data_IF_940331876151
#
_entry.id   IF_940331876151
#
_cell.length_a   1.000
_cell.length_b   1.000
_cell.length_c   1.000
_cell.angle_alpha   90.00
_cell.angle_beta   90.00
_cell.angle_gamma   90.00
#
_symmetry.space_group_name_H-M   'P 1'
#
loop_
_entity.id
_entity.type
_entity.pdbx_description
1 polymer ?
#
# COMPACT_ATOMS: atom_id res chain seq x y z
N UNK A 1 25.25 55.76 20.32
CA UNK A 1 24.29 54.82 20.58
C UNK A 1 23.79 53.96 19.31
N UNK A 2 23.74 53.10 19.02
CA UNK A 2 24.27 52.22 17.97
C UNK A 2 22.97 51.06 18.71
N UNK A 3 21.96 50.78 18.39
CA UNK A 3 20.87 49.56 18.33
C UNK A 3 21.46 48.73 16.96
N UNK A 4 21.69 47.67 17.70
CA UNK A 4 21.20 46.48 17.38
C UNK A 4 20.42 45.52 16.74
N UNK A 5 19.85 45.43 16.36
CA UNK A 5 18.72 44.55 15.62
C UNK A 5 19.03 43.26 16.10
N UNK A 6 18.86 42.20 17.29
CA UNK A 6 18.70 40.59 17.03
C UNK A 6 17.29 40.46 16.61
N UNK A 7 18.27 39.68 15.42
CA UNK A 7 17.15 38.86 14.51
C UNK A 7 16.22 37.90 15.04
N UNK A 8 15.24 37.19 15.28
CA UNK A 8 14.96 35.91 15.59
C UNK A 8 14.66 34.70 14.77
N UNK A 9 15.19 34.14 14.81
CA UNK A 9 15.77 33.24 13.61
C UNK A 9 14.33 32.22 14.12
N UNK A 10 13.12 32.15 13.82
CA UNK A 10 12.45 31.07 13.96
C UNK A 10 12.87 29.90 13.03
N UNK A 11 13.55 28.82 14.12
CA UNK A 11 13.70 27.62 14.00
C UNK A 11 12.65 26.93 14.23
N UNK A 12 12.21 26.30 12.43
CA UNK A 12 11.34 25.85 12.17
C UNK A 12 11.65 23.70 12.72
N UNK A 13 11.37 23.64 14.44
CA UNK A 13 11.91 22.29 14.31
C UNK A 13 11.05 21.09 13.12
N UNK A 14 11.65 21.30 12.19
CA UNK A 14 11.34 19.65 11.86
C UNK A 14 10.81 18.57 12.16
N UNK A 15 9.46 18.43 13.06
CA UNK A 15 9.48 17.15 13.84
C UNK A 15 9.45 16.14 12.72
N UNK A 16 10.93 15.38 12.78
CA UNK A 16 11.19 14.31 12.09
C UNK A 16 10.05 13.18 13.11
N UNK A 17 9.84 12.46 11.95
CA UNK A 17 9.01 11.43 12.21
C UNK A 17 9.66 10.27 12.03
N UNK A 18 10.46 10.28 12.97
CA UNK A 18 11.53 9.22 13.54
C UNK A 18 10.83 8.09 13.58
N UNK A 19 10.65 7.11 13.12
CA UNK A 19 10.59 5.65 13.10
C UNK A 19 9.01 4.88 12.69
N UNK A 20 8.71 5.72 11.77
CA UNK A 20 7.30 4.42 11.24
C UNK A 20 8.42 4.14 9.83
N UNK A 21 8.46 2.29 9.81
CA UNK A 21 8.98 1.80 8.65
C UNK A 21 8.67 1.88 7.45
N UNK A 22 9.18 2.84 6.24
CA UNK A 22 8.89 2.91 4.97
C UNK A 22 9.14 1.55 4.26
N UNK A 23 8.59 0.98 3.80
CA UNK A 23 8.44 -0.68 3.11
C UNK A 23 8.88 -0.13 1.37
N UNK A 24 10.39 -0.53 1.79
CA UNK A 24 10.53 -0.52 -0.43
C UNK A 24 10.20 -1.80 -1.09
N UNK A 25 9.68 -1.88 -1.86
CA UNK A 25 8.86 -3.01 -2.64
C UNK A 25 9.81 -3.84 -3.05
N UNK A 26 11.31 -3.28 -3.27
CA UNK A 26 12.90 -3.96 -3.91
C UNK A 26 13.12 -4.63 -2.89
N UNK A 27 13.29 -4.20 -1.87
CA UNK A 27 14.10 -4.63 -0.58
C UNK A 27 13.01 -5.73 -0.59
N UNK A 28 11.99 -5.80 -0.93
CA UNK A 28 10.85 -7.13 -0.02
C UNK A 28 11.05 -7.85 -1.08
N UNK A 29 10.99 -7.51 -2.35
CA UNK A 29 11.10 -8.43 -3.09
C UNK A 29 12.67 -9.61 -2.81
N UNK A 30 13.50 -9.16 -2.77
CA UNK A 30 15.04 -9.65 -2.88
C UNK A 30 14.38 -10.26 -1.37
N UNK A 31 13.84 -9.73 -0.16
CA UNK A 31 13.84 -10.54 0.97
C UNK A 31 13.00 -11.65 0.32
N UNK A 32 11.54 -11.51 0.12
CA UNK A 32 10.71 -12.77 -0.43
C UNK A 32 11.56 -13.85 -1.13
N UNK A 33 12.71 -13.86 -1.62
CA UNK A 33 13.82 -14.73 -2.52
C UNK A 33 14.75 -15.01 -1.15
N UNK A 34 15.27 -13.85 -0.84
CA UNK A 34 16.53 -14.36 0.06
C UNK A 34 15.91 -15.53 1.66
N UNK A 35 15.02 -15.01 2.18
CA UNK A 35 14.17 -15.40 3.10
C UNK A 35 13.73 -16.65 2.90
N UNK A 36 13.83 -17.26 1.75
CA UNK A 36 12.91 -18.67 1.14
C UNK A 36 11.52 -18.46 0.87
N UNK A 37 10.89 -17.45 1.35
CA UNK A 37 9.18 -17.31 1.04
C UNK A 37 8.65 -17.94 -0.48
N UNK A 38 9.86 -17.54 -1.45
CA UNK A 38 9.20 -18.14 -2.67
C UNK A 38 9.39 -19.92 -2.75
N UNK A 39 10.17 -20.50 -1.70
CA UNK A 39 10.04 -21.70 -2.13
C UNK A 39 8.30 -22.29 -1.78
N UNK A 40 7.46 -21.95 -1.23
CA UNK A 40 6.23 -22.15 -1.11
C UNK A 40 5.40 -21.69 -1.73
N UNK A 41 5.87 -19.95 -1.78
CA UNK A 41 4.49 -19.09 -2.14
C UNK A 41 4.86 -18.43 -3.41
N UNK A 42 4.35 -18.40 -4.93
CA UNK A 42 4.34 -17.37 -6.24
C UNK A 42 3.78 -15.72 -5.47
N UNK A 43 4.59 -15.39 -6.23
CA UNK A 43 3.86 -14.05 -6.32
C UNK A 43 3.79 -13.26 -8.09
N UNK A 44 1.98 -13.26 -8.36
CA UNK A 44 2.33 -13.02 -10.13
C UNK A 44 2.38 -14.59 -10.78
N UNK A 45 2.79 -15.95 -9.92
CA UNK A 45 3.20 -17.17 -10.95
C UNK A 45 4.47 -17.10 -10.90
N UNK A 46 5.56 -16.65 -10.29
CA UNK A 46 6.33 -16.85 -9.95
C UNK A 46 7.26 -17.02 -8.29
N UNK A 47 7.45 -18.41 -8.69
CA UNK A 47 7.89 -18.59 -7.23
C UNK A 47 7.03 -20.40 -6.94
N UNK A 48 7.20 -20.95 -5.50
CA UNK A 48 6.49 -21.92 -5.05
C UNK A 48 5.31 -22.38 -5.60
N UNK A 49 4.79 -23.42 -5.29
CA UNK A 49 2.67 -23.78 -5.85
C UNK A 49 2.45 -24.51 -4.29
N UNK A 50 3.16 -24.68 -2.99
CA UNK A 50 2.83 -25.74 -1.91
C UNK A 50 2.31 -24.79 -1.06
N UNK A 51 2.10 -23.36 -1.48
CA UNK A 51 0.92 -21.96 -0.25
C UNK A 51 0.58 -21.57 -1.83
N UNK A 52 -0.65 -20.63 -1.07
CA UNK A 52 -1.07 -19.78 -2.14
C UNK A 52 -0.14 -19.08 -2.74
N UNK A 53 -0.38 -18.38 -4.45
CA UNK A 53 -0.14 -16.93 -4.89
C UNK A 53 -0.39 -15.61 -3.94
N UNK A 54 0.86 -14.85 -3.34
CA UNK A 54 0.50 -13.65 -2.28
C UNK A 54 -0.35 -12.43 -3.53
N UNK A 55 0.28 -12.54 -4.29
CA UNK A 55 -0.40 -11.81 -5.67
C UNK A 55 -2.11 -11.83 -5.81
N UNK A 56 -2.48 -13.12 -6.06
CA UNK A 56 -3.52 -13.73 -6.85
C UNK A 56 -4.88 -13.05 -5.66
N UNK A 57 -4.82 -12.83 -4.28
CA UNK A 57 -6.26 -12.69 -3.35
C UNK A 57 -6.61 -11.83 -4.18
N UNK A 58 -8.23 -12.36 -4.12
CA UNK A 58 -9.54 -11.97 -4.77
C UNK A 58 -9.72 -10.77 -3.13
N UNK A 59 -9.33 -10.49 -2.29
CA UNK A 59 -9.61 -9.80 -1.09
C UNK A 59 -9.68 -8.52 -0.99
N UNK A 60 -10.45 -7.45 -1.60
CA UNK A 60 -10.45 -5.83 -1.54
C UNK A 60 -10.17 -5.39 -0.14
N UNK A 61 -10.10 -5.85 1.37
CA UNK A 61 -10.22 -5.12 2.25
C UNK A 61 -8.36 -5.75 2.53
N UNK A 62 -7.33 -6.13 1.80
CA UNK A 62 -6.28 -6.50 1.95
C UNK A 62 -5.47 -5.32 2.72
N UNK A 63 -5.35 -4.88 3.76
CA UNK A 63 -4.81 -3.98 4.30
C UNK A 63 -3.71 -4.69 5.52
N UNK A 64 -3.05 -4.02 6.01
CA UNK A 64 -2.15 -4.23 6.42
C UNK A 64 -2.09 -5.43 7.98
N UNK A 65 -3.13 -4.46 8.48
CA UNK A 65 -4.05 -5.62 9.85
C UNK A 65 -4.38 -6.55 9.19
N UNK A 66 -5.02 -6.63 7.85
CA UNK A 66 -5.19 -8.03 7.28
C UNK A 66 -4.16 -9.09 7.18
N UNK A 67 -3.55 -8.31 6.42
CA UNK A 67 -1.36 -9.21 5.86
C UNK A 67 -1.01 -9.73 7.59
N UNK A 68 -1.16 -8.86 8.75
CA UNK A 68 -0.78 -9.08 10.00
C UNK A 68 -1.38 -10.74 10.89
N UNK A 69 -2.54 -10.38 10.39
CA UNK A 69 -3.65 -11.14 11.13
C UNK A 69 -3.37 -12.87 10.28
N UNK A 70 -3.45 -12.64 8.71
CA UNK A 70 -3.20 -13.80 8.06
C UNK A 70 -1.90 -14.60 8.36
N UNK A 71 -1.16 -13.81 8.34
CA UNK A 71 0.82 -14.39 8.82
C UNK A 71 0.40 -14.84 10.10
N UNK A 72 0.39 -14.37 11.05
CA UNK A 72 -0.07 -14.57 12.67
C UNK A 72 -0.66 -15.74 12.57
N UNK A 73 -2.23 -15.98 11.87
CA UNK A 73 -2.63 -17.57 11.81
C UNK A 73 -1.92 -18.46 10.70
N UNK A 74 -1.76 -18.14 10.20
CA UNK A 74 -0.38 -19.17 9.49
C UNK A 74 0.83 -20.30 10.04
N UNK A 75 1.12 -18.76 10.78
CA UNK A 75 2.31 -18.79 11.23
C UNK A 75 2.97 -20.70 12.05
N UNK A 76 2.15 -21.52 12.34
CA UNK A 76 2.26 -22.53 12.76
C UNK A 76 2.96 -23.76 11.63
N UNK A 77 1.71 -23.07 10.62
CA UNK A 77 1.97 -24.55 9.48
C UNK A 77 3.32 -23.91 8.75
N UNK A 78 3.15 -22.24 8.68
CA UNK A 78 4.54 -22.07 7.79
C UNK A 78 5.85 -22.71 8.91
N UNK A 79 5.66 -22.62 9.86
CA UNK A 79 6.97 -22.87 10.91
C UNK A 79 7.36 -24.38 10.42
N UNK A 80 5.82 -25.45 10.59
CA UNK A 80 6.01 -26.76 10.33
C UNK A 80 6.70 -26.88 8.81
N UNK A 81 6.05 -26.31 7.90
CA UNK A 81 6.39 -26.58 6.41
C UNK A 81 8.08 -26.58 6.58
N UNK A 82 8.39 -25.31 6.82
CA UNK A 82 10.07 -24.57 7.06
C UNK A 82 10.88 -25.74 7.67
N UNK A 83 10.07 -26.27 8.73
CA UNK A 83 10.93 -27.20 9.54
C UNK A 83 11.66 -28.60 8.35
N UNK A 84 9.68 -29.17 8.00
CA UNK A 84 9.88 -30.27 6.97
C UNK A 84 11.06 -30.03 5.87
N UNK A 85 11.10 -29.03 5.35
CA UNK A 85 12.13 -28.69 4.21
C UNK A 85 13.29 -28.22 4.89
N UNK A 86 13.49 -28.36 5.64
CA UNK A 86 15.03 -27.60 6.33
C UNK A 86 15.57 -26.49 6.18
N UNK A 87 14.22 -25.35 6.21
CA UNK A 87 14.05 -24.16 5.78
C UNK A 87 14.53 -23.43 7.49
N UNK A 88 15.55 -22.70 7.74
CA UNK A 88 15.62 -22.06 8.81
C UNK A 88 14.18 -20.72 8.78
N UNK A 89 13.57 -20.99 10.56
CA UNK A 89 12.82 -19.68 10.40
C UNK A 89 12.89 -18.44 10.33
N UNK A 90 13.03 -17.48 9.68
CA UNK A 90 13.92 -15.85 8.88
C UNK A 90 13.34 -14.71 10.67
N UNK A 91 14.71 -14.00 10.70
CA UNK A 91 14.31 -13.48 11.70
C UNK A 91 13.82 -12.17 10.72
N UNK A 92 12.48 -11.35 11.17
CA UNK A 92 12.44 -10.16 10.53
C UNK A 92 12.45 -8.84 11.28
N UNK A 93 13.30 -7.62 10.81
CA UNK A 93 13.03 -6.47 11.39
C UNK A 93 12.06 -5.76 11.26
N UNK A 94 10.97 -4.84 11.65
CA UNK A 94 10.02 -4.38 11.52
C UNK A 94 9.95 -3.23 9.78
N UNK A 95 11.93 -2.67 9.91
CA UNK A 95 11.63 -2.25 7.80
C UNK A 95 11.76 -3.25 7.17
N UNK A 96 11.96 -5.19 7.58
CA UNK A 96 11.84 -5.55 6.93
C UNK A 96 10.81 -6.37 6.39
N UNK A 97 9.59 -6.17 7.67
CA UNK A 97 8.22 -6.61 7.49
C UNK A 97 7.80 -5.73 6.52
N UNK A 98 8.09 -4.24 6.67
CA UNK A 98 7.40 -3.04 5.74
C UNK A 98 7.89 -3.08 4.86
N UNK A 99 9.30 -3.82 4.04
CA UNK A 99 9.36 -3.89 2.74
C UNK A 99 8.71 -5.08 2.30
N UNK A 100 8.28 -6.27 3.12
CA UNK A 100 7.78 -7.38 2.21
C UNK A 100 6.43 -7.05 1.99
N UNK A 101 5.71 -5.99 2.77
CA UNK A 101 4.25 -5.76 2.57
C UNK A 101 4.30 -4.85 1.82
N UNK A 102 5.14 -3.76 1.53
CA UNK A 102 5.29 -2.76 0.81
C UNK A 102 5.46 -3.95 -0.58
N UNK A 103 6.29 -4.80 -1.32
CA UNK A 103 6.29 -5.48 -2.19
C UNK A 103 4.99 -6.66 -2.24
N UNK A 104 4.13 -7.46 -1.65
CA UNK A 104 3.03 -7.84 -1.41
C UNK A 104 2.02 -6.69 -2.14
N UNK A 105 1.92 -5.44 -1.89
CA UNK A 105 0.87 -4.98 -2.29
C UNK A 105 1.00 -4.50 -3.93
N UNK A 106 2.37 -3.93 -3.60
CA UNK A 106 2.96 -3.48 -5.01
C UNK A 106 2.64 -4.55 -6.18
N UNK A 107 2.76 -5.75 -5.57
CA UNK A 107 2.75 -6.89 -6.83
C UNK A 107 1.17 -6.79 -7.13
N UNK A 108 0.20 -6.11 -6.38
CA UNK A 108 -1.29 -6.60 -6.29
C UNK A 108 -1.91 -5.47 -7.14
N UNK A 109 -1.45 -4.86 -7.92
CA UNK A 109 -1.89 -3.44 -8.88
C UNK A 109 -3.30 -3.79 -9.33
N UNK A 110 -3.69 -5.12 -9.63
CA UNK A 110 -4.77 -5.70 -10.02
C UNK A 110 -5.87 -6.62 -8.82
N UNK A 111 -5.98 -5.39 -8.08
CA UNK A 111 -6.73 -6.30 -6.74
C UNK A 111 -7.64 -7.41 -6.94
N UNK A 112 -8.75 -6.98 -8.37
CA UNK A 112 -9.49 -7.77 -8.89
C UNK A 112 -8.67 -7.70 -10.76
N UNK A 113 -9.07 -8.65 -11.28
CA UNK A 113 -8.91 -8.77 -12.58
C UNK A 113 -9.36 -7.94 -13.67
N UNK A 114 -8.88 -6.34 -14.29
CA UNK A 114 -9.45 -5.86 -15.44
C UNK A 114 -10.35 -6.47 -16.31
N UNK A 115 -11.44 -6.24 -16.50
CA UNK A 115 -12.55 -6.66 -17.39
C UNK A 115 -12.53 -5.41 -18.60
N UNK A 116 -11.98 -6.42 -20.26
CA UNK A 116 -11.86 -5.25 -21.05
C UNK A 116 -13.10 -4.86 -22.02
N UNK A 117 -14.28 -5.67 -21.85
CA UNK A 117 -15.84 -5.71 -21.83
C UNK A 117 -16.39 -4.09 -21.17
N UNK A 118 -16.34 -4.01 -19.61
CA UNK A 118 -16.43 -3.03 -18.79
C UNK A 118 -15.38 -2.09 -19.26
N UNK A 119 -14.30 -2.23 -19.48
CA UNK A 119 -13.07 -0.92 -19.73
C UNK A 119 -13.49 -0.14 -21.08
N UNK A 120 -14.15 -1.26 -22.31
CA UNK A 120 -14.43 -0.21 -23.10
C UNK A 120 -15.54 0.12 -23.29
N UNK A 121 -16.69 -0.46 -22.41
CA UNK A 121 -17.94 0.88 -21.67
C UNK A 121 -17.60 1.97 -21.02
N UNK A 122 -16.42 1.44 -20.13
CA UNK A 122 -15.87 3.27 -19.13
C UNK A 122 -15.05 4.07 -19.88
N UNK A 123 -14.80 3.40 -20.94
CA UNK A 123 -13.56 4.44 -22.06
C UNK A 123 -14.71 5.12 -23.16
N UNK A 124 -15.84 4.33 -23.52
CA UNK A 124 -17.07 5.27 -24.40
C UNK A 124 -17.82 5.95 -23.29
N UNK A 125 -18.15 6.14 -21.69
CA UNK A 125 -19.27 6.68 -21.38
C UNK A 125 -18.22 7.45 -20.76
N UNK A 126 -17.36 7.67 -20.11
CA UNK A 126 -16.51 8.97 -19.72
C UNK A 126 -15.76 9.25 -21.24
N UNK A 127 -16.11 9.49 -22.16
CA UNK A 127 -15.95 10.53 -23.12
C UNK A 127 -14.33 10.51 -23.69
N UNK A 128 -13.38 9.52 -23.27
CA UNK A 128 -12.33 9.44 -23.59
C UNK A 128 -12.16 8.77 -25.35
N UNK A 129 -13.17 8.19 -25.77
CA UNK A 129 -13.61 7.69 -26.95
C UNK A 129 -13.54 8.76 -27.98
N UNK A 130 -14.05 10.10 -27.69
CA UNK A 130 -14.55 11.53 -28.09
C UNK A 130 -13.18 11.94 -28.36
N UNK A 131 -12.16 12.17 -27.93
CA UNK A 131 -10.98 12.79 -28.33
C UNK A 131 -9.69 11.69 -28.95
N UNK A 132 -9.81 10.90 -28.15
CA UNK A 132 -8.94 9.71 -28.17
C UNK A 132 -9.26 8.62 -29.20
N UNK A 133 -9.02 8.69 -30.52
CA UNK A 133 -9.14 7.34 -31.28
C UNK A 133 -8.16 6.18 -31.24
N UNK A 134 -8.56 5.23 -31.37
CA UNK A 134 -7.42 3.98 -31.55
C UNK A 134 -6.11 4.00 -32.01
N UNK A 135 -6.62 4.49 -33.45
CA UNK A 135 -5.16 4.64 -34.73
C UNK A 135 -4.71 6.40 -35.19
N UNK A 136 -6.37 6.82 -34.63
CA UNK A 136 -6.40 8.32 -35.06
C UNK A 136 -6.61 9.33 -33.82
N UNK A 137 -6.01 10.89 -33.76
CA UNK A 137 -7.03 11.22 -33.12
C UNK A 137 -7.88 12.04 -33.38
N UNK A 138 -8.94 12.20 -32.85
CA UNK A 138 -10.27 12.63 -32.90
C UNK A 138 -10.18 14.14 -32.48
N UNK A 139 -9.57 14.60 -31.91
CA UNK A 139 -9.24 16.27 -31.92
C UNK A 139 -8.04 16.63 -31.54
N UNK A 140 -7.73 17.80 -31.66
CA UNK A 140 -6.51 18.73 -31.57
C UNK A 140 -5.63 18.53 -30.30
N UNK A 141 -4.58 18.04 -30.50
CA UNK A 141 -3.84 17.67 -29.07
C UNK A 141 -4.04 16.05 -28.33
N UNK A 142 -5.08 15.46 -28.94
CA UNK A 142 -5.13 14.23 -27.99
C UNK A 142 -4.61 12.76 -29.45
N UNK A 143 -3.47 12.35 -28.46
CA UNK A 143 -3.08 11.48 -29.31
C UNK A 143 -3.33 10.01 -29.41
N UNK A 144 -3.71 9.39 -30.55
CA UNK A 144 -4.05 8.09 -30.77
C UNK A 144 -3.44 6.87 -29.60
N UNK A 145 -4.58 6.02 -29.11
CA UNK A 145 -4.50 5.22 -27.90
C UNK A 145 -2.90 4.38 -28.81
N UNK A 146 -3.32 3.82 -30.19
CA UNK A 146 -2.00 3.35 -30.40
C UNK A 146 -0.17 3.91 -30.38
N UNK A 147 -0.25 4.99 -29.68
CA UNK A 147 0.97 5.84 -29.45
C UNK A 147 1.28 6.41 -28.12
N UNK A 148 -0.05 5.48 -27.32
CA UNK A 148 0.08 5.77 -25.74
C UNK A 148 1.16 4.73 -25.16
N UNK A 149 2.71 5.28 -24.58
CA UNK A 149 3.56 3.97 -23.72
C UNK A 149 2.97 4.03 -22.19
N UNK A 150 1.58 4.76 -21.82
CA UNK A 150 1.52 4.61 -20.89
C UNK A 150 0.34 3.81 -20.62
N UNK A 151 0.26 2.57 -21.61
CA UNK A 151 -0.70 1.57 -21.54
C UNK A 151 0.68 0.21 -20.68
N UNK A 152 1.58 0.49 -20.29
CA UNK A 152 2.25 -0.81 -19.16
C UNK A 152 1.48 -0.79 -18.32
N UNK A 153 1.25 0.34 -17.48
CA UNK A 153 0.65 -0.13 -16.16
C UNK A 153 0.00 1.28 -15.83
N UNK A 154 -1.15 0.83 -14.77
CA UNK A 154 -2.19 2.29 -14.17
C UNK A 154 -1.34 2.91 -13.98
N UNK A 155 -0.34 3.27 -13.12
CA UNK A 155 -0.07 4.10 -12.47
C UNK A 155 0.75 5.41 -13.31
N UNK A 156 1.45 4.37 -14.54
CA UNK A 156 1.93 5.44 -15.99
C UNK A 156 0.86 5.63 -16.43
N UNK A 157 -0.44 5.47 -16.62
CA UNK A 157 -1.70 5.58 -17.53
C UNK A 157 -2.17 6.98 -16.62
N UNK A 158 -2.27 7.02 -15.73
CA UNK A 158 -2.65 7.80 -14.35
C UNK A 158 -1.41 9.12 -14.04
N UNK A 159 0.02 8.88 -14.08
CA UNK A 159 0.68 9.66 -14.44
C UNK A 159 0.34 10.40 -16.07
N UNK A 160 0.16 10.13 -17.01
CA UNK A 160 -0.20 10.83 -18.53
C UNK A 160 -1.38 11.37 -17.76
N UNK A 161 -2.50 10.94 -17.76
CA UNK A 161 -3.83 11.68 -17.09
C UNK A 161 -3.30 12.93 -16.33
N UNK A 162 -2.91 12.55 -15.07
CA UNK A 162 -2.16 13.82 -14.37
C UNK A 162 -1.82 15.13 -14.96
N UNK A 163 -0.74 14.65 -15.49
CA UNK A 163 0.40 15.70 -16.27
C UNK A 163 -0.78 16.51 -17.68
N UNK A 164 -1.65 15.59 -18.07
CA UNK A 164 -2.27 16.02 -19.59
C UNK A 164 -3.78 16.96 -18.85
N UNK A 165 -4.21 16.94 -17.56
CA UNK A 165 -5.16 17.21 -16.74
C UNK A 165 -5.88 18.35 -17.23
N UNK A 166 -4.91 19.37 -16.94
CA UNK A 166 -5.20 20.92 -17.22
C UNK A 166 -5.86 20.98 -18.98
N UNK A 167 -5.27 20.42 -19.74
CA UNK A 167 -6.22 20.54 -21.28
C UNK A 167 -7.11 19.84 -21.19
N UNK A 168 -7.36 18.52 -20.87
CA UNK A 168 -8.38 17.60 -20.74
C UNK A 168 -9.36 18.28 -20.40
N UNK A 169 -9.33 18.92 -19.03
CA UNK A 169 -10.29 19.79 -18.43
C UNK A 169 -11.35 21.17 -19.60
N UNK A 170 -9.73 21.66 -20.19
CA UNK A 170 -10.22 22.74 -20.94
C UNK A 170 -10.55 22.08 -22.22
N UNK A 171 -10.87 21.03 -22.79
CA UNK A 171 -11.25 20.90 -23.94
C UNK A 171 -12.75 19.66 -23.18
N UNK A 172 -13.11 19.33 -22.14
CA UNK A 172 -14.13 18.73 -21.77
C UNK A 172 -15.31 20.02 -21.72
N UNK A 173 -14.63 21.32 -21.36
CA UNK A 173 -15.25 22.73 -21.00
C UNK A 173 -15.84 22.98 -22.61
N UNK A 174 -14.79 23.09 -23.28
CA UNK A 174 -15.46 23.76 -24.61
C UNK A 174 -16.21 22.95 -25.29
N UNK A 175 -16.13 21.73 -25.00
CA UNK A 175 -17.59 20.86 -25.91
C UNK A 175 -18.95 20.49 -24.71
N UNK A 176 -18.66 21.34 -23.25
CA UNK A 176 -19.74 21.34 -22.63
C UNK A 176 -20.15 20.20 -21.92
N UNK A 177 -19.10 19.17 -21.91
CA UNK A 177 -19.04 17.82 -21.66
C UNK A 177 -18.52 18.25 -19.62
N UNK A 178 -19.44 17.34 -18.75
CA UNK A 178 -18.48 17.45 -17.94
C UNK A 178 -17.47 16.42 -17.41
N UNK A 179 -16.31 16.83 -16.64
CA UNK A 179 -15.26 16.31 -16.76
C UNK A 179 -15.68 14.68 -15.80
N UNK A 180 -15.01 13.37 -16.42
CA UNK A 180 -15.55 12.20 -15.60
C UNK A 180 -14.45 11.92 -14.44
N UNK A 181 -15.53 11.48 -13.32
CA UNK A 181 -14.56 11.22 -11.94
C UNK A 181 -14.10 9.32 -12.73
N UNK A 182 -12.87 8.57 -12.30
CA UNK A 182 -12.92 7.50 -12.20
C UNK A 182 -12.48 6.52 -11.32
N UNK A 183 -13.06 5.56 -11.10
CA UNK A 183 -12.55 4.88 -9.73
C UNK A 183 -11.45 3.79 -10.01
N UNK A 184 -10.95 3.31 -9.26
CA UNK A 184 -9.61 2.58 -9.57
C UNK A 184 -9.87 1.23 -10.52
N UNK A 185 -10.73 1.01 -10.35
CA UNK A 185 -11.22 -0.86 -10.65
C UNK A 185 -11.73 0.12 -12.24
N UNK A 186 -12.27 0.83 -12.34
CA UNK A 186 -12.72 1.73 -13.85
C UNK A 186 -11.45 2.19 -14.41
N UNK A 187 -10.32 2.94 -13.88
CA UNK A 187 -8.90 2.81 -14.45
C UNK A 187 -8.22 1.16 -15.09
N UNK A 188 -8.09 0.45 -14.07
CA UNK A 188 -7.84 -0.79 -14.08
C UNK A 188 -8.33 -1.75 -15.45
N UNK A 189 -10.21 -1.71 -15.73
CA UNK A 189 -10.53 -1.82 -16.82
C UNK A 189 -10.44 -1.44 -17.95
N UNK A 190 -10.39 -0.25 -17.90
CA UNK A 190 -9.67 0.60 -19.76
C UNK A 190 -8.74 0.18 -19.75
N UNK A 191 -7.45 -0.06 -18.58
CA UNK A 191 -6.23 -0.18 -19.19
C UNK A 191 -6.31 -1.99 -19.81
N UNK A 192 -6.91 -2.63 -19.76
CA UNK A 192 -6.98 -4.03 -19.73
C UNK A 192 -8.01 -3.79 -21.16
N UNK A 193 -8.88 -3.63 -21.26
CA UNK A 193 -9.11 -2.92 -22.76
C UNK A 193 -8.60 -2.59 -23.84
N UNK A 194 -7.58 -1.51 -23.32
CA UNK A 194 -6.92 -0.95 -24.25
C UNK A 194 -5.77 -1.79 -24.82
N UNK A 195 -5.09 -2.45 -23.38
CA UNK A 195 -3.76 -3.22 -23.64
C UNK A 195 -4.33 -4.28 -24.65
N UNK A 196 -5.76 -5.21 -25.14
CA UNK A 196 -5.96 -5.97 -25.61
C UNK A 196 -6.43 -5.50 -27.16
N UNK A 197 -6.45 -4.40 -27.51
CA UNK A 197 -6.78 -3.94 -28.83
C UNK A 197 -5.66 -4.43 -29.89
N UNK A 198 -5.85 -4.96 -30.80
CA UNK A 198 -5.14 -5.44 -31.94
C UNK A 198 -4.32 -4.45 -32.25
N UNK A 199 -4.25 -2.97 -31.97
CA UNK A 199 -3.36 -2.31 -32.67
C UNK A 199 -2.15 -1.67 -31.20
N UNK A 200 -2.44 -2.05 -30.02
CA UNK A 200 -1.79 -2.03 -28.79
C UNK A 200 -1.35 -3.23 -28.36
N UNK A 201 -1.95 -4.60 -29.08
CA UNK A 201 -1.22 -6.02 -28.56
C UNK A 201 0.11 -6.01 -28.49
N UNK A 202 0.67 -6.59 -27.95
CA UNK A 202 1.85 -6.46 -27.27
C UNK A 202 2.66 -5.70 -26.65
N UNK A 203 2.16 -4.45 -26.15
CA UNK A 203 2.18 -3.83 -24.96
C UNK A 203 2.59 -4.88 -23.73
N UNK A 204 3.68 -4.94 -23.69
CA UNK A 204 4.32 -5.56 -21.88
C UNK A 204 3.10 -4.98 -20.69
N UNK A 205 2.98 -5.59 -20.11
CA UNK A 205 2.29 -4.94 -18.34
C UNK A 205 3.45 -5.25 -18.45
N UNK A 206 4.14 -3.84 -17.78
CA UNK A 206 5.09 -3.70 -16.36
C UNK A 206 4.25 -3.36 -15.54
N UNK A 207 4.74 -4.65 -14.20
CA UNK A 207 4.87 -3.75 -13.01
C UNK A 207 6.47 -3.15 -12.89
N UNK A 208 6.65 -2.18 -12.25
CA UNK A 208 7.72 -1.28 -12.28
C UNK A 208 7.62 -1.06 -10.90
N UNK A 209 8.54 -1.17 -9.80
CA UNK A 209 8.61 -0.53 -8.77
C UNK A 209 9.68 0.75 -8.59
N UNK A 210 9.13 1.53 -7.59
CA UNK A 210 9.89 2.92 -7.72
C UNK A 210 11.28 2.79 -7.70
N UNK A 211 11.64 3.65 -8.47
CA UNK A 211 13.44 3.96 -8.76
C UNK A 211 14.36 3.84 -6.85
N UNK A 212 13.33 4.84 -6.44
CA UNK A 212 13.88 5.11 -5.06
C UNK A 212 12.09 5.89 -3.92
N UNK A 213 12.94 5.75 -3.14
CA UNK A 213 11.97 5.94 -1.77
C UNK A 213 11.74 7.00 -1.03
N UNK A 214 11.75 8.18 -1.84
CA UNK A 214 11.95 9.49 -1.73
C UNK A 214 10.17 9.83 -1.48
N UNK A 215 9.54 9.39 -1.86
CA UNK A 215 7.68 9.89 -1.71
C UNK A 215 7.43 10.76 -0.97
N UNK A 216 7.86 11.08 0.30
CA UNK A 216 7.98 11.60 1.64
C UNK A 216 8.48 13.11 1.71
N UNK A 217 10.03 12.69 0.70
CA UNK A 217 9.73 14.22 0.80
C UNK A 217 9.52 14.46 -0.74
N UNK A 218 9.34 14.21 -1.74
CA UNK A 218 8.69 14.35 -2.80
C UNK A 218 7.06 15.34 -2.73
N UNK A 219 6.43 14.69 -1.58
CA UNK A 219 4.92 15.10 -1.48
C UNK A 219 5.23 16.27 -0.87
N UNK A 220 6.13 16.81 -0.14
CA UNK A 220 7.05 18.00 0.49
C UNK A 220 7.21 19.05 -0.77
N UNK A 221 8.45 18.43 -1.55
CA UNK A 221 8.94 19.37 -2.60
C UNK A 221 8.26 19.95 -3.21
N UNK A 222 6.94 19.27 -3.93
CA UNK A 222 5.80 19.13 -4.91
C UNK A 222 5.20 20.22 -4.39
N UNK A 223 5.09 20.97 -3.07
CA UNK A 223 3.81 21.38 -2.74
C UNK A 223 2.83 20.92 -2.05
N UNK A 224 2.79 19.26 -2.10
CA UNK A 224 1.06 18.80 -1.72
C UNK A 224 1.16 18.85 -0.76
N UNK A 225 2.22 18.94 0.49
CA UNK A 225 2.24 18.80 1.94
C UNK A 225 1.23 20.31 2.93
N UNK A 226 1.74 21.81 1.91
CA UNK A 226 0.89 22.66 1.85
C UNK A 226 -0.73 22.57 2.08
N UNK A 227 -1.47 21.62 1.70
CA UNK A 227 -2.68 21.37 1.52
C UNK A 227 -2.84 20.30 2.88
N UNK A 228 -1.93 19.12 2.12
CA UNK A 228 -2.19 18.20 2.73
C UNK A 228 -1.78 17.55 4.31
N UNK A 229 -1.35 18.64 4.59
CA UNK A 229 -0.36 18.21 6.01
C UNK A 229 -1.79 18.36 7.07
N UNK A 230 -2.28 20.01 7.14
CA UNK A 230 -2.91 20.42 8.30
C UNK A 230 -4.55 20.51 7.82
N UNK A 231 -4.49 20.87 6.21
CA UNK A 231 -6.11 21.52 5.41
C UNK A 231 -6.78 20.31 5.44
N UNK A 232 -6.14 19.12 5.12
CA UNK A 232 -6.78 18.17 4.18
C UNK A 232 -6.14 17.02 4.54
N UNK A 233 -6.49 16.55 5.86
CA UNK A 233 -5.48 15.55 6.33
C UNK A 233 -5.83 14.08 5.63
N UNK A 234 -4.88 13.83 4.49
CA UNK A 234 -4.96 12.20 4.27
C UNK A 234 -5.42 11.25 4.20
N UNK A 235 -4.74 11.50 5.85
CA UNK A 235 -5.03 9.94 6.71
C UNK A 235 -6.57 9.78 6.57
N UNK A 236 -7.46 10.46 7.09
CA UNK A 236 -8.52 10.71 6.92
C UNK A 236 -9.24 9.96 5.70
N UNK A 237 -8.99 10.65 4.48
CA UNK A 237 -9.20 9.56 3.50
C UNK A 237 -8.78 8.63 2.45
N UNK A 238 -7.28 8.31 2.73
CA UNK A 238 -6.90 7.25 2.50
C UNK A 238 -7.05 5.42 2.72
N UNK A 239 -8.34 6.02 4.06
CA UNK A 239 -8.48 4.58 4.32
C UNK A 239 -8.92 3.48 3.30
N UNK A 240 -8.03 2.31 3.25
CA UNK A 240 -8.71 0.91 2.28
C UNK A 240 -8.47 1.39 1.41
N UNK A 241 -7.60 2.47 0.62
CA UNK A 241 -7.16 2.73 -0.88
C UNK A 241 -6.50 1.71 -1.47
N UNK A 242 -6.77 1.46 -2.26
CA UNK A 242 -5.70 0.40 -3.37
C UNK A 242 -4.90 1.59 -3.76
N UNK A 243 -3.59 1.13 -4.14
CA UNK A 243 -2.62 2.06 -5.15
C UNK A 243 -3.74 2.99 -6.59
N UNK A 244 -4.18 1.71 -7.03
CA UNK A 244 -5.15 2.32 -8.27
C UNK A 244 -5.95 3.71 -7.92
N UNK A 245 -6.91 3.01 -6.84
CA UNK A 245 -7.78 3.93 -6.20
C UNK A 245 -6.65 5.28 -5.82
N UNK A 246 -5.70 5.35 -5.53
CA UNK A 246 -5.05 6.69 -4.97
C UNK A 246 -4.77 7.50 -6.15
N UNK A 247 -4.20 6.53 -7.35
CA UNK A 247 -4.07 7.05 -9.03
C UNK A 247 -5.13 7.84 -9.67
N UNK A 248 -6.44 7.44 -9.29
CA UNK A 248 -7.74 7.78 -9.67
C UNK A 248 -8.34 8.79 -9.20
N UNK A 249 -8.17 8.51 -7.25
CA UNK A 249 -8.09 9.94 -6.59
C UNK A 249 -7.21 11.20 -6.90
N UNK A 250 -6.32 11.34 -7.09
CA UNK A 250 -5.09 11.94 -7.66
C UNK A 250 -6.09 12.76 -9.47
N UNK A 251 -6.47 11.45 -10.12
CA UNK A 251 -6.95 12.31 -11.04
C UNK A 251 -8.42 13.41 -10.81
N UNK A 252 -9.26 12.96 -10.04
CA UNK A 252 -10.75 12.82 -9.74
C UNK A 252 -10.43 14.58 -8.75
N UNK A 253 -9.44 14.61 -7.90
CA UNK A 253 -9.14 15.75 -7.58
C UNK A 253 -8.56 17.01 -7.71
N UNK A 254 -8.08 16.70 -9.08
CA UNK A 254 -6.95 18.03 -9.82
C UNK A 254 -8.02 18.89 -10.07
N UNK A 255 -9.34 19.10 -10.38
CA UNK A 255 -10.23 19.97 -11.02
C UNK A 255 -10.53 21.16 -9.30
N UNK A 256 -9.92 20.80 -8.67
CA UNK A 256 -10.87 20.93 -7.00
C UNK A 256 -9.33 21.53 -6.55
N UNK A 257 -8.04 21.59 -7.06
CA UNK A 257 -7.19 22.10 -6.55
C UNK A 257 -6.50 23.68 -6.83
N UNK A 258 -6.39 24.47 -6.15
CA UNK A 258 -6.30 25.70 -5.78
C UNK A 258 -4.83 26.37 -6.70
N UNK A 259 -4.21 25.15 -6.96
CA UNK A 259 -2.79 25.82 -7.58
C UNK A 259 -2.56 24.55 -8.51
N UNK A 260 -2.26 25.24 -10.25
CA UNK A 260 -2.19 24.46 -10.87
C UNK A 260 -1.12 22.96 -10.51
N UNK A 261 -1.46 21.54 -10.73
CA UNK A 261 -1.22 20.45 -10.74
C UNK A 261 0.37 20.61 -11.19
N UNK A 262 1.31 20.62 -10.53
CA UNK A 262 2.80 19.93 -10.59
C UNK A 262 3.29 19.36 -11.72
N UNK A 263 3.98 19.08 -12.64
CA UNK A 263 3.92 17.93 -13.60
C UNK A 263 5.00 17.13 -12.77
N UNK A 264 4.87 15.50 -12.82
CA UNK A 264 5.25 14.06 -11.76
C UNK A 264 5.90 13.65 -13.25
N UNK A 265 7.09 13.17 -13.22
CA UNK A 265 7.63 11.86 -13.54
C UNK A 265 6.96 11.21 -13.35
N UNK A 266 6.86 9.53 -14.71
CA UNK A 266 6.69 8.26 -13.64
C UNK A 266 7.14 8.00 -12.24
N UNK A 267 8.26 7.74 -12.55
CA UNK A 267 9.04 7.35 -11.51
C UNK A 267 8.46 8.17 -9.76
N UNK A 268 8.64 9.52 -9.97
CA UNK A 268 8.04 10.46 -8.86
C UNK A 268 6.38 10.09 -8.38
N UNK A 269 5.51 9.91 -9.69
CA UNK A 269 4.28 9.27 -9.53
C UNK A 269 4.30 8.57 -8.88
N UNK A 270 5.19 6.87 -8.40
CA UNK A 270 5.15 6.21 -8.08
C UNK A 270 5.31 5.98 -6.73
N UNK A 271 6.12 6.88 -6.23
CA UNK A 271 7.02 7.11 -5.11
C UNK A 271 5.99 8.01 -3.91
N UNK A 272 5.52 9.04 -4.75
CA UNK A 272 4.24 9.59 -4.43
C UNK A 272 3.32 8.50 -3.66
N UNK A 273 2.36 7.94 -4.46
CA UNK A 273 1.36 6.94 -4.25
C UNK A 273 1.93 6.03 -3.47
N UNK A 274 2.93 5.07 -3.93
CA UNK A 274 3.58 4.16 -2.63
C UNK A 274 4.20 4.93 -1.00
N UNK A 275 4.33 6.28 -1.12
CA UNK A 275 4.09 6.94 0.33
C UNK A 275 2.95 7.18 1.11
N UNK A 276 1.72 7.61 -0.01
CA UNK A 276 0.51 7.88 0.80
C UNK A 276 -0.26 6.48 0.97
N UNK A 277 -0.07 5.20 -0.01
CA UNK A 277 -0.43 4.10 0.54
C UNK A 277 0.19 3.54 1.62
N UNK A 278 1.25 3.66 2.23
CA UNK A 278 2.22 3.30 3.37
C UNK A 278 1.49 4.25 4.79
N UNK A 279 1.32 5.20 4.50
CA UNK A 279 0.31 6.42 5.63
C UNK A 279 -0.25 5.08 5.82
N UNK A 280 -1.73 4.80 4.89
CA UNK A 280 -2.43 3.37 5.85
C UNK A 280 -2.36 2.61 6.78
N UNK A 281 -0.71 2.13 6.95
CA UNK A 281 -0.25 1.21 8.09
C UNK A 281 -0.43 1.41 9.17
N UNK A 282 -0.23 2.70 9.59
CA UNK A 282 0.19 3.48 10.63
C UNK A 282 -0.90 3.43 11.65
N UNK A 283 -2.38 3.41 11.37
CA UNK A 283 -3.57 3.67 12.28
C UNK A 283 -4.21 2.99 12.12
N UNK A 284 -3.91 2.05 13.40
CA UNK A 284 -5.15 1.14 14.10
C UNK A 284 -6.07 2.05 14.50
N UNK A 285 -7.18 1.30 13.64
CA UNK A 285 -8.76 1.92 14.07
C UNK A 285 -9.19 0.73 14.97
N UNK A 286 -8.39 -0.02 15.80
CA UNK A 286 -8.76 -0.46 16.91
C UNK A 286 -9.23 0.00 18.17
N UNK A 287 -10.13 -0.69 18.79
CA UNK A 287 -10.88 -0.69 20.32
C UNK A 287 -10.03 -0.71 21.01
N UNK A 288 -9.05 -0.71 22.07
CA UNK A 288 -8.59 -0.37 23.57
C UNK A 288 -9.28 -1.61 24.05
N UNK A 289 -10.69 -1.25 24.32
CA UNK A 289 -11.41 -1.77 25.32
C UNK A 289 -12.28 -3.28 25.36
N UNK A 290 -12.00 -3.42 23.64
CA UNK A 290 -12.34 -4.71 22.97
C UNK A 290 -10.85 -5.18 22.70
N UNK A 291 -9.56 -4.66 22.81
CA UNK A 291 -8.01 -5.59 22.41
C UNK A 291 -8.08 -6.06 23.68
N UNK A 292 -8.24 -5.68 25.22
CA UNK A 292 -7.88 -5.86 26.43
C UNK A 292 -9.21 -7.27 26.85
N UNK A 293 -10.17 -7.33 25.72
CA UNK A 293 -10.91 -8.35 26.38
C UNK A 293 -10.51 -9.45 25.59
N UNK A 294 -9.94 -8.96 24.06
CA UNK A 294 -8.83 -10.42 23.12
C UNK A 294 -7.80 -10.82 23.71
N UNK A 295 -7.07 -9.90 24.11
CA UNK A 295 -6.41 -10.41 25.22
C UNK A 295 -6.26 -11.09 26.26
N UNK A 296 -7.08 -11.13 27.28
CA UNK A 296 -7.80 -12.21 28.30
C UNK A 296 -8.42 -13.03 27.62
N UNK A 297 -9.35 -13.13 26.66
CA UNK A 297 -9.87 -14.39 25.81
C UNK A 297 -9.08 -15.09 24.90
N UNK A 298 -7.93 -14.59 24.75
CA UNK A 298 -7.15 -15.18 23.52
C UNK A 298 -5.63 -15.98 24.78
N UNK A 299 -5.85 -15.84 25.87
CA UNK A 299 -5.06 -16.50 27.35
C UNK A 299 -3.23 -15.54 26.95
N UNK A 300 -3.65 -14.77 26.22
CA UNK A 300 -1.92 -13.60 26.33
C UNK A 300 -1.41 -13.17 27.95
N UNK A 301 -2.33 -12.86 28.42
CA UNK A 301 -2.63 -12.63 29.94
C UNK A 301 -1.50 -13.54 30.70
N UNK A 302 -2.17 -14.96 30.41
CA UNK A 302 -1.45 -16.11 31.09
C UNK A 302 -0.03 -16.19 30.94
N UNK A 303 1.15 -15.88 30.05
CA UNK A 303 1.98 -15.98 29.77
C UNK A 303 2.68 -14.25 30.28
N UNK A 304 2.02 -13.52 29.33
CA UNK A 304 2.89 -11.88 29.54
C UNK A 304 2.65 -11.11 30.56
N UNK A 305 1.75 -11.34 31.53
CA UNK A 305 1.48 -11.07 32.87
C UNK A 305 2.11 -11.48 33.74
N UNK A 306 2.77 -13.01 33.76
CA UNK A 306 3.29 -13.58 34.65
C UNK A 306 5.17 -13.54 33.93
N UNK A 307 5.58 -12.79 35.34
CA UNK A 307 7.22 -12.89 35.09
C UNK A 307 7.81 -14.07 35.20
N UNK A 308 7.30 -15.03 35.88
CA UNK A 308 8.24 -16.38 36.31
C UNK A 308 7.81 -17.32 34.57
N UNK A 309 6.94 -17.06 33.59
CA UNK A 309 6.86 -17.93 32.68
C UNK A 309 7.37 -17.58 31.17
N UNK A 310 9.01 -16.84 31.67
CA UNK A 310 9.85 -16.13 30.70
C UNK A 310 9.58 -15.58 29.52
N UNK A 311 7.90 -15.57 29.30
CA UNK A 311 7.57 -14.38 28.18
C UNK A 311 8.11 -13.13 28.27
N UNK A 312 8.36 -11.78 27.38
CA UNK A 312 8.31 -10.49 27.48
C UNK A 312 7.32 -10.14 28.01
N UNK A 313 7.30 -8.96 28.67
CA UNK A 313 6.38 -8.10 29.21
C UNK A 313 5.54 -7.28 27.79
N UNK A 314 4.65 -7.30 27.70
CA UNK A 314 3.43 -6.35 26.44
C UNK A 314 3.58 -5.28 27.22
N UNK A 315 4.31 -4.55 27.39
CA UNK A 315 3.56 -3.17 27.99
C UNK A 315 4.09 -2.29 26.24
N UNK A 316 3.68 -1.14 26.83
CA UNK A 316 4.36 0.38 25.76
C UNK A 316 5.78 0.48 26.06
N UNK A 317 6.35 0.07 25.12
CA UNK A 317 7.95 0.27 25.49
C UNK A 317 8.51 1.74 24.07
N UNK A 318 9.67 1.84 23.87
CA UNK A 318 10.02 3.24 23.27
C UNK A 318 9.22 3.19 22.22
N UNK A 319 9.17 2.07 21.50
CA UNK A 319 8.38 1.57 19.93
C UNK A 319 6.85 1.62 20.11
N UNK A 320 5.89 2.08 19.11
CA UNK A 320 4.58 1.82 19.10
C UNK A 320 4.10 0.29 18.54
N UNK A 321 3.26 -0.24 18.99
CA UNK A 321 2.84 -1.68 18.62
C UNK A 321 2.00 -0.84 17.01
N UNK A 322 2.49 -1.61 15.80
CA UNK A 322 1.63 -1.90 14.56
C UNK A 322 1.62 -3.01 14.25
N UNK A 323 0.76 -3.08 12.86
CA UNK A 323 0.56 -4.11 12.47
C UNK A 323 1.73 -5.00 11.80
N UNK A 324 2.66 -3.63 11.27
CA UNK A 324 4.35 -4.21 11.26
C UNK A 324 5.22 -5.10 12.00
N UNK A 325 5.02 -4.13 13.34
CA UNK A 325 6.14 -4.76 14.25
C UNK A 325 5.47 -5.52 15.16
N UNK A 326 4.33 -6.26 14.72
CA UNK A 326 3.35 -7.27 15.37
C UNK A 326 3.79 -8.78 14.39
N UNK A 327 4.18 -8.44 13.21
CA UNK A 327 4.76 -9.43 11.82
C UNK A 327 6.22 -9.63 12.34
N UNK A 328 6.66 -8.59 12.81
CA UNK A 328 8.28 -8.81 12.66
C UNK A 328 8.28 -9.28 14.46
N UNK A 329 7.97 -9.28 15.39
CA UNK A 329 7.84 -9.62 16.79
C UNK A 329 7.11 -11.05 16.55
N UNK A 330 6.09 -11.58 15.80
CA UNK A 330 6.14 -13.11 15.45
C UNK A 330 6.68 -14.20 14.51
N UNK A 331 7.46 -13.09 13.80
CA UNK A 331 8.88 -14.28 13.34
C UNK A 331 9.84 -14.23 14.33
N UNK A 332 9.68 -13.46 14.70
CA UNK A 332 11.26 -13.28 16.17
C UNK A 332 10.88 -14.16 17.21
N UNK A 333 9.53 -14.02 17.62
CA UNK A 333 9.24 -14.79 19.07
C UNK A 333 8.21 -15.85 18.84
N UNK A 334 7.29 -16.17 17.55
CA UNK A 334 6.41 -17.08 17.27
C UNK A 334 6.76 -17.98 17.50
N UNK A 335 7.94 -19.33 17.29
CA UNK A 335 8.50 -20.52 17.15
C UNK A 335 8.07 -20.74 18.48
N UNK A 336 9.34 -19.91 19.65
CA UNK A 336 9.27 -20.39 20.81
C UNK A 336 8.16 -20.28 21.86
N UNK A 337 7.10 -19.12 21.27
CA UNK A 337 5.65 -19.03 21.83
C UNK A 337 4.96 -20.13 21.62
N UNK A 338 4.63 -20.49 20.41
CA UNK A 338 4.28 -21.77 20.00
C UNK A 338 4.57 -23.14 20.73
N UNK A 339 6.11 -23.34 20.49
CA UNK A 339 6.64 -24.55 21.55
C UNK A 339 5.90 -24.53 22.97
N UNK A 340 5.71 -23.23 23.78
CA UNK A 340 5.60 -23.03 24.97
C UNK A 340 4.11 -22.88 25.19
N UNK A 341 2.63 -22.45 24.12
CA UNK A 341 2.14 -22.98 24.17
C UNK A 341 1.50 -24.68 24.01
N UNK A 342 1.95 -25.08 23.45
CA UNK A 342 1.97 -26.59 22.70
C UNK A 342 2.34 -27.50 24.32
N UNK A 343 3.53 -27.60 24.83
CA UNK A 343 3.87 -27.54 26.28
C UNK A 343 2.60 -27.44 26.92
N UNK A 344 1.67 -25.92 27.19
CA UNK A 344 1.04 -25.99 28.37
C UNK A 344 -0.56 -26.44 27.53
N UNK A 345 -0.66 -27.42 26.67
CA UNK A 345 -1.39 -27.28 25.86
C UNK A 345 -3.01 -26.22 25.46
N UNK A 346 -2.58 -24.86 25.33
CA UNK A 346 -2.66 -23.94 24.88
C UNK A 346 -3.09 -23.91 23.36
N UNK A 347 -4.21 -23.91 22.67
CA UNK A 347 -4.52 -23.31 21.29
C UNK A 347 -3.68 -22.27 20.70
N UNK A 348 -3.02 -22.20 19.39
CA UNK A 348 -2.47 -21.05 18.93
C UNK A 348 -3.71 -20.04 18.89
N UNK A 349 -3.38 -18.75 19.33
CA UNK A 349 -4.68 -18.04 18.98
C UNK A 349 -4.55 -17.38 17.62
N UNK A 350 -5.82 -17.59 17.23
CA UNK A 350 -6.06 -16.80 15.70
C UNK A 350 -7.05 -15.55 16.08
N UNK A 351 -6.52 -14.53 14.92
CA UNK A 351 -7.13 -13.51 15.05
C UNK A 351 -8.21 -13.52 13.70
N UNK A 352 -9.05 -12.33 13.82
CA UNK A 352 -9.87 -11.20 12.72
C UNK A 352 -9.16 -10.63 12.68
N UNK A 353 -8.86 -9.58 11.10
CA UNK A 353 -8.31 -8.16 11.30
C UNK A 353 -8.86 -6.98 12.04
N UNK A 354 -10.13 -7.06 12.53
CA UNK A 354 -10.59 -5.97 13.47
C UNK A 354 -10.19 -6.84 15.32
N UNK A 355 -10.27 -7.85 15.58
CA UNK A 355 -9.15 -8.45 16.45
C UNK A 355 -7.63 -8.17 16.76
N UNK A 356 -7.29 -8.19 15.92
CA UNK A 356 -5.93 -7.81 15.19
C UNK A 356 -5.67 -6.35 15.92
N UNK A 357 -6.58 -5.82 15.25
CA UNK A 357 -6.62 -3.91 15.49
C UNK A 357 -6.66 -3.59 16.80
N UNK A 358 -7.74 -4.22 17.26
CA UNK A 358 -8.21 -3.84 19.23
C UNK A 358 -6.82 -4.04 19.91
N UNK A 359 -6.14 -5.49 19.66
CA UNK A 359 -5.02 -5.83 20.53
C UNK A 359 -4.30 -5.06 20.37
N UNK A 360 -3.86 -4.40 19.38
CA UNK A 360 -2.72 -3.30 19.20
C UNK A 360 -3.28 -2.02 19.60
N UNK A 361 -4.16 -1.46 19.34
CA UNK A 361 -4.67 -0.54 20.12
C UNK A 361 -4.33 -0.78 22.01
N UNK A 362 -5.26 -1.94 22.28
CA UNK A 362 -4.94 -2.63 23.96
C UNK A 362 -3.13 -2.01 24.12
N UNK A 363 -2.29 -3.08 23.46
CA UNK A 363 -0.51 -2.96 23.74
C UNK A 363 -0.47 -1.37 23.74
N UNK A 364 -0.83 -0.64 22.67
CA UNK A 364 -0.74 0.91 22.84
C UNK A 364 -1.28 1.59 23.69
N UNK A 365 -2.22 1.50 24.61
CA UNK A 365 -2.79 1.81 26.00
C UNK A 365 -1.93 1.22 27.29
N UNK A 366 -1.42 0.53 27.22
CA UNK A 366 -1.19 -0.54 28.82
C UNK A 366 0.33 0.72 29.07
#
# INVERSE_FOLDING_TARGET
>A
MVFRAIGAGAFVAALALAGTPQGDARRGEELFRTQQCVQCHAVNGKGGTLAPDLAKRIDRNYTPTVMASLMWNHGPDMWAAMKKQGIETPHLTADQAADLFAYFVSARYFEQPGDAGRGKADFAAKHCADCHGITESKAAGAPPVAKWESLADPILLANQMWNHGARMKQAFAERKLARPSIGGQELTDMLVYLQNLPETKGVPARFEFPKENNGAQLFQSKGCAECHAARVPLEKLLRNRTLTDIAADMWNHQPSMKQPPVELTPDEMRQIIGYLWTRQYFRGNGNAEHGKKVFAGKHCATCHNDLSSGAPRLAKGKDTYSDITMVAALWEHGPRMFDSMTQKKIAWPRFTAPQMADLIAYLNSR
#
